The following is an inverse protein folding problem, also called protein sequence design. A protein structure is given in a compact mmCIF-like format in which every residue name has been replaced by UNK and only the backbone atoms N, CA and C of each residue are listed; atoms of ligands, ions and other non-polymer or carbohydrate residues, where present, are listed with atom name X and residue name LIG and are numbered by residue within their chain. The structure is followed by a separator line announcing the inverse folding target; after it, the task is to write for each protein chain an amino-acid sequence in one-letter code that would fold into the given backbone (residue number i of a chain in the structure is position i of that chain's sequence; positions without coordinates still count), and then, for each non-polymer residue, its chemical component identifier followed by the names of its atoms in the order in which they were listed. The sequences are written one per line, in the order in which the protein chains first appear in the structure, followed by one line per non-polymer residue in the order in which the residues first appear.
data_IF_660590042365
#
_entry.id   IF_660590042365
#
_cell.length_a   1.000
_cell.length_b   1.000
_cell.length_c   1.000
_cell.angle_alpha   90.00
_cell.angle_beta   90.00
_cell.angle_gamma   90.00
#
_symmetry.space_group_name_H-M   'P 1'
#
loop_
_entity.id
_entity.type
_entity.pdbx_description
1 polymer ?
#
# COMPACT_ATOMS: atom_id res chain seq x y z
N UNK A 1 17.76 -9.61 2.69
CA UNK A 1 17.67 -8.29 3.17
C UNK A 1 16.20 -8.70 3.32
N UNK A 2 15.75 -7.70 4.82
CA UNK A 2 14.31 -8.17 4.93
C UNK A 2 13.08 -7.55 4.24
N UNK A 3 12.20 -8.40 4.38
CA UNK A 3 10.96 -7.78 3.89
C UNK A 3 10.53 -5.85 4.77
N UNK A 4 10.30 -4.90 3.67
CA UNK A 4 10.12 -3.38 4.09
C UNK A 4 8.96 -3.38 4.27
N UNK A 5 7.77 -2.92 4.74
CA UNK A 5 6.64 -2.38 4.79
C UNK A 5 6.45 -0.90 4.96
N UNK A 6 5.26 -0.32 4.06
CA UNK A 6 4.71 1.14 4.28
C UNK A 6 3.60 1.03 5.08
N UNK A 7 3.23 1.47 6.25
CA UNK A 7 1.89 1.94 6.33
C UNK A 7 0.96 2.68 5.36
N UNK A 8 -0.21 2.65 5.95
CA UNK A 8 -1.11 3.37 4.97
C UNK A 8 -0.60 5.11 5.10
N UNK A 9 -0.76 5.92 6.14
CA UNK A 9 0.33 7.50 5.54
C UNK A 9 1.11 7.18 4.44
N UNK A 10 2.30 6.28 4.89
CA UNK A 10 3.44 6.49 3.59
C UNK A 10 2.80 6.00 2.66
N UNK A 11 2.02 4.93 2.44
CA UNK A 11 1.52 4.84 0.95
C UNK A 11 0.66 5.50 0.22
N UNK A 12 -0.16 6.64 1.41
CA UNK A 12 -0.74 7.75 0.44
C UNK A 12 0.32 8.93 0.43
N UNK A 13 1.08 9.16 0.89
CA UNK A 13 1.98 9.78 0.80
C UNK A 13 3.16 9.52 -0.55
N UNK A 14 3.38 8.37 -0.87
CA UNK A 14 4.03 7.79 -1.77
C UNK A 14 3.55 7.42 -2.73
N UNK A 15 2.16 7.48 -3.30
CA UNK A 15 1.58 7.72 -4.52
C UNK A 15 1.01 9.13 -4.22
N UNK A 16 1.21 9.85 -3.78
CA UNK A 16 0.64 11.68 -3.73
C UNK A 16 -1.36 11.12 -3.96
N UNK A 17 -1.69 10.49 -3.40
CA UNK A 17 -2.94 10.16 -2.68
C UNK A 17 -3.65 9.99 -1.34
N UNK A 18 -4.76 10.74 -1.24
CA UNK A 18 -5.59 10.16 0.18
C UNK A 18 -5.53 9.07 0.88
N UNK A 19 -5.14 9.17 2.21
CA UNK A 19 -5.42 8.34 2.75
C UNK A 19 -6.65 7.61 2.82
N UNK A 20 -7.74 7.81 2.64
CA UNK A 20 -9.43 7.17 2.49
C UNK A 20 -8.96 6.49 1.29
N UNK A 21 -8.55 6.66 0.06
CA UNK A 21 -8.12 6.26 -0.91
C UNK A 21 -7.61 5.51 -0.80
N UNK A 22 -6.36 4.78 -0.31
CA UNK A 22 -5.80 3.76 0.42
C UNK A 22 -6.42 2.99 1.04
N UNK A 23 -7.32 3.36 2.12
CA UNK A 23 -7.88 2.10 2.70
C UNK A 23 -9.35 1.56 2.03
N UNK A 24 -10.07 2.35 0.61
CA UNK A 24 -10.98 2.03 -0.34
C UNK A 24 -10.64 1.32 -1.50
N UNK A 25 -10.10 1.77 -2.39
CA UNK A 25 -9.73 2.06 -3.60
C UNK A 25 -7.93 0.69 -3.62
N UNK A 26 -7.07 0.95 -2.54
CA UNK A 26 -6.21 0.22 -3.25
C UNK A 26 -6.13 -1.08 -2.91
N UNK A 27 -7.05 -1.77 -2.29
CA UNK A 27 -7.15 -3.41 -2.46
C UNK A 27 -8.28 -3.62 -3.91
N UNK A 28 -8.42 -2.81 -4.22
CA UNK A 28 -9.44 -2.33 -5.66
C UNK A 28 -8.83 -2.96 -6.53
N UNK A 29 -7.78 -1.55 -6.42
CA UNK A 29 -6.66 -2.13 -7.66
C UNK A 29 -5.37 -2.70 -7.74
N UNK A 30 -5.32 -3.65 -6.94
CA UNK A 30 -4.43 -4.57 -6.58
C UNK A 30 -3.54 -4.59 -5.72
N UNK A 31 -3.51 -3.76 -4.87
CA UNK A 31 -2.31 -3.45 -3.93
C UNK A 31 -3.03 -4.26 -2.51
N UNK A 32 -2.14 -5.30 -2.18
CA UNK A 32 -2.36 -6.03 -1.16
C UNK A 32 -1.94 -5.64 0.27
N UNK A 33 -3.48 -5.58 1.09
CA UNK A 33 -3.19 -4.99 2.42
C UNK A 33 -2.39 -6.32 3.30
N UNK A 34 -1.30 -5.86 3.75
CA UNK A 34 -0.84 -6.96 5.11
C UNK A 34 -1.46 -6.36 6.57
N UNK A 35 -2.27 -7.43 6.76
CA UNK A 35 -2.36 -6.52 8.60
C UNK A 35 -1.57 -7.29 9.44
N UNK A 36 -0.86 -6.41 10.29
CA UNK A 36 -0.11 -6.60 11.34
C UNK A 36 -0.56 -6.45 12.62
N UNK A 37 -0.63 -7.78 13.52
CA UNK A 37 -1.07 -7.87 15.11
C UNK A 37 -2.80 -8.49 15.04
N UNK A 38 -3.13 -8.62 15.83
CA UNK A 38 -4.43 -9.29 16.16
C UNK A 38 -5.46 -8.34 17.09
N UNK A 39 -6.58 -8.47 15.98
CA UNK A 39 -8.24 -7.97 16.63
C UNK A 39 -7.92 -6.20 16.22
N UNK A 40 -8.77 -5.24 16.66
CA UNK A 40 -9.58 -4.30 16.00
C UNK A 40 -8.01 -3.02 15.89
N UNK A 41 -6.88 -3.79 16.58
CA UNK A 41 -5.85 -2.50 16.93
C UNK A 41 -5.06 -2.69 15.59
N UNK A 42 -5.16 -3.78 14.73
CA UNK A 42 -4.11 -4.44 13.45
C UNK A 42 -4.01 -3.43 12.47
N UNK A 43 -2.65 -3.06 12.24
CA UNK A 43 -2.02 -2.10 11.23
C UNK A 43 -2.09 -2.78 10.23
N UNK A 44 -2.79 -1.68 9.17
CA UNK A 44 -2.75 -2.00 7.46
C UNK A 44 -1.25 -1.73 7.52
N UNK A 45 -0.29 -2.77 6.54
CA UNK A 45 0.87 -2.32 6.58
C UNK A 45 0.48 -2.77 4.47
N UNK A 46 1.66 -2.21 3.50
CA UNK A 46 1.89 -2.76 2.12
C UNK A 46 3.02 -3.15 2.09
N UNK A 47 3.39 -4.43 1.28
CA UNK A 47 4.84 -4.29 1.22
C UNK A 47 5.78 -3.03 -0.05
N UNK A 48 6.91 -2.47 0.71
CA UNK A 48 7.34 -1.82 -0.26
C UNK A 48 7.57 -1.95 -1.39
N UNK A 49 8.13 -3.32 -2.15
CA UNK A 49 8.42 -3.96 -3.09
C UNK A 49 6.75 -4.35 -3.89
N UNK A 50 5.95 -4.45 -3.47
CA UNK A 50 4.38 -4.61 -3.80
C UNK A 50 4.04 -3.27 -4.35
N UNK A 51 4.03 -2.06 -3.65
CA UNK A 51 3.69 -0.62 -3.86
C UNK A 51 4.37 -0.42 -5.06
N UNK A 52 5.32 -0.49 -4.81
CA UNK A 52 6.37 0.08 -6.00
C UNK A 52 6.37 -0.75 -7.51
N UNK A 53 6.27 -1.97 -7.30
CA UNK A 53 5.64 -3.04 -8.55
C UNK A 53 4.15 -2.19 -9.32
N UNK A 54 3.62 -2.33 -8.48
CA UNK A 54 2.15 -2.14 -8.82
C UNK A 54 2.16 -0.08 -9.26
N UNK A 55 2.94 0.32 -9.20
CA UNK A 55 3.51 2.04 -9.47
C UNK A 55 3.95 1.23 -10.81
N UNK A 56 5.10 0.86 -11.02
CA UNK A 56 5.51 0.44 -12.64
C UNK A 56 4.72 -0.07 -13.49
N UNK A 57 3.64 -0.50 -13.00
CA UNK A 57 2.26 -1.38 -13.78
C UNK A 57 1.61 -0.16 -14.29
N UNK A 58 1.21 0.54 -13.13
CA UNK A 58 0.22 1.68 -13.25
C UNK A 58 0.92 2.92 -13.88
N UNK A 59 2.33 3.10 -14.52
CA UNK A 59 2.68 4.28 -15.16
C UNK A 59 2.53 3.40 -17.24
N UNK A 60 1.51 3.89 -17.66
CA UNK A 60 2.07 3.45 -18.85
C UNK A 60 3.38 4.20 -19.89
N UNK A 61 3.80 3.07 -19.67
CA UNK A 61 4.97 3.59 -21.01
C UNK A 61 4.50 4.47 -21.50
N UNK A 62 5.08 5.61 -21.39
CA UNK A 62 5.03 7.38 -21.93
C UNK A 62 6.34 7.24 -22.52
#
# INVERSE_FOLDING_TARGET
MGVQFMDVKQVAEYLNMSVQWVYREAPKVGLKPYRFGNGRNAKIQFKIADVQAWVRQQSPSS
#
